data_IF_357527073027
#
_entry.id   IF_357527073027
#
_cell.length_a   1.000
_cell.length_b   1.000
_cell.length_c   1.000
_cell.angle_alpha   90.00
_cell.angle_beta   90.00
_cell.angle_gamma   90.00
#
_symmetry.space_group_name_H-M   'P 1'
#
loop_
_entity.id
_entity.type
_entity.pdbx_description
1 polymer ?
#
# COMPACT_ATOMS: atom_id res chain seq x y z
N UNK A 1 -8.13 3.78 38.49
CA UNK A 1 -7.97 3.95 37.16
C UNK A 1 -7.02 4.08 36.04
N UNK A 2 -6.01 2.71 35.93
CA UNK A 2 -4.87 2.85 34.96
C UNK A 2 -4.94 3.55 33.45
N UNK A 3 -4.23 4.22 32.70
CA UNK A 3 -4.43 4.99 31.87
C UNK A 3 -3.20 4.31 31.21
N UNK A 4 -3.83 3.60 29.54
CA UNK A 4 -3.41 2.91 28.66
C UNK A 4 -2.55 3.05 27.87
N UNK A 5 -2.98 4.02 27.74
CA UNK A 5 -1.80 5.45 26.84
C UNK A 5 -1.82 6.58 26.69
N UNK A 6 -0.70 6.89 27.06
CA UNK A 6 0.05 8.26 27.34
C UNK A 6 -0.81 9.30 26.55
N UNK A 7 -1.47 9.35 25.23
CA UNK A 7 -1.91 10.36 24.33
C UNK A 7 -3.50 9.95 24.52
N UNK A 8 -4.20 9.19 25.49
CA UNK A 8 -5.93 9.03 25.88
C UNK A 8 -6.13 8.82 24.87
N UNK A 9 -5.06 7.56 23.43
CA UNK A 9 -5.93 7.22 22.20
C UNK A 9 -5.68 7.52 20.89
N UNK A 10 -5.50 9.32 20.99
CA UNK A 10 -5.23 9.92 19.91
C UNK A 10 -4.37 10.70 19.98
N UNK A 11 -4.11 11.21 18.90
CA UNK A 11 -2.68 12.23 18.40
C UNK A 11 -3.43 13.54 17.96
N UNK A 12 -3.40 15.01 18.75
CA UNK A 12 -4.09 16.15 18.44
C UNK A 12 -3.66 16.63 17.32
N UNK A 13 -2.54 15.75 16.71
CA UNK A 13 -2.11 16.30 15.36
C UNK A 13 -2.23 15.17 14.11
N UNK A 14 -3.00 15.41 13.15
CA UNK A 14 -3.99 14.40 12.33
C UNK A 14 -3.03 14.29 11.01
N UNK A 15 -2.21 12.87 11.72
CA UNK A 15 -1.47 12.50 10.77
C UNK A 15 -1.82 10.65 10.76
N UNK A 16 -2.84 10.43 10.64
CA UNK A 16 -3.49 9.04 11.04
C UNK A 16 -4.48 8.68 9.78
N UNK A 17 -4.10 9.14 8.46
CA UNK A 17 -5.08 8.44 6.86
C UNK A 17 -3.87 8.16 6.33
N UNK A 18 -4.27 7.14 5.68
CA UNK A 18 -3.78 6.19 4.43
C UNK A 18 -5.14 6.36 3.29
N UNK A 19 -4.23 7.11 2.51
CA UNK A 19 -4.46 7.58 1.57
C UNK A 19 -4.68 6.51 0.39
N UNK A 20 -5.86 5.21 0.30
CA UNK A 20 -5.86 4.64 -0.78
C UNK A 20 -5.73 6.00 -2.71
N UNK A 21 -4.57 5.26 -3.31
CA UNK A 21 -4.44 5.84 -4.66
C UNK A 21 -4.89 4.56 -5.28
N UNK A 22 -6.00 4.60 -6.01
CA UNK A 22 -5.89 3.59 -6.75
C UNK A 22 -6.60 4.09 -8.57
N UNK A 23 -5.84 3.42 -9.60
CA UNK A 23 -6.39 3.21 -10.76
C UNK A 23 -8.27 3.28 -11.13
N UNK A 24 -8.72 3.59 -11.96
CA UNK A 24 -9.95 3.65 -11.90
C UNK A 24 -10.39 2.10 -12.67
N UNK A 25 -9.55 2.03 -12.98
CA UNK A 25 -9.46 0.25 -13.81
C UNK A 25 -8.66 -0.80 -13.13
N UNK A 26 -9.07 -2.02 -13.00
CA UNK A 26 -9.02 -3.20 -12.39
C UNK A 26 -7.83 -3.36 -13.28
N UNK A 27 -6.37 -4.74 -12.38
CA UNK A 27 -5.51 -4.58 -13.36
C UNK A 27 -5.88 -5.94 -14.57
N UNK A 28 -6.99 -6.81 -14.20
CA UNK A 28 -7.15 -7.13 -15.33
C UNK A 28 -8.01 -6.66 -16.45
N UNK A 29 -8.57 -5.57 -16.40
CA UNK A 29 -9.27 -4.76 -17.44
C UNK A 29 -8.35 -4.10 -17.99
N UNK A 30 -7.32 -3.80 -17.96
CA UNK A 30 -6.55 -2.50 -18.10
C UNK A 30 -6.34 -2.87 -19.60
N UNK A 31 -5.77 -4.20 -20.02
CA UNK A 31 -5.50 -4.39 -21.31
C UNK A 31 -7.11 -4.27 -22.40
N UNK A 32 -7.87 -4.83 -21.90
CA UNK A 32 -9.12 -4.05 -23.04
C UNK A 32 -9.45 -3.02 -22.94
N UNK A 33 -9.12 -2.12 -22.26
CA UNK A 33 -9.53 -0.71 -22.27
C UNK A 33 -8.29 -0.03 -23.38
N UNK A 34 -7.25 -0.69 -23.15
CA UNK A 34 -5.96 0.27 -23.86
C UNK A 34 -6.25 -0.50 -25.58
N UNK A 35 -6.60 -1.78 -25.62
CA UNK A 35 -7.47 -2.06 -27.07
C UNK A 35 -8.21 -1.43 -27.58
N UNK A 36 -9.77 -1.24 -26.76
CA UNK A 36 -10.53 0.12 -27.54
C UNK A 36 -10.53 1.22 -27.48
N UNK A 37 -9.45 1.59 -26.61
CA UNK A 37 -9.02 3.16 -26.71
C UNK A 37 -8.55 3.45 -28.21
N UNK A 38 -9.16 4.47 -29.08
CA UNK A 38 -8.79 5.33 -29.90
C UNK A 38 -6.85 6.06 -29.78
N UNK A 39 -6.57 6.40 -28.42
CA UNK A 39 -5.30 6.87 -28.85
C UNK A 39 -4.43 5.35 -27.50
N UNK A 40 -3.36 5.06 -28.29
CA UNK A 40 -2.46 4.38 -27.84
C UNK A 40 -1.60 4.85 -27.01
N UNK A 41 -1.69 4.31 -25.51
CA UNK A 41 -0.90 4.44 -25.05
C UNK A 41 -1.75 5.32 -23.44
N UNK A 42 -2.96 5.65 -23.78
CA UNK A 42 -3.92 6.55 -22.74
C UNK A 42 -3.40 6.20 -21.08
N UNK A 43 -2.57 7.83 -20.56
CA UNK A 43 -2.69 7.16 -19.05
C UNK A 43 -4.00 7.44 -18.28
N UNK A 44 -4.26 6.23 -17.94
CA UNK A 44 -5.61 6.59 -17.14
C UNK A 44 -5.84 6.99 -15.85
N UNK A 45 -6.83 7.53 -15.50
CA UNK A 45 -6.81 8.38 -14.00
C UNK A 45 -6.70 7.26 -12.63
N UNK A 46 -6.40 8.40 -12.10
CA UNK A 46 -6.00 7.47 -10.14
C UNK A 46 -7.45 8.38 -9.64
N UNK A 47 -7.94 7.44 -8.83
CA UNK A 47 -8.73 7.60 -7.64
C UNK A 47 -8.02 8.17 -6.31
N UNK A 48 -8.14 9.52 -6.05
CA UNK A 48 -7.98 9.88 -5.01
C UNK A 48 -8.77 9.65 -3.70
N UNK A 49 -9.19 9.11 -2.68
CA UNK A 49 -9.84 8.97 -1.65
C UNK A 49 -9.24 8.75 -0.20
N UNK A 50 -9.45 9.89 0.57
CA UNK A 50 -9.17 9.86 2.29
C UNK A 50 -10.24 9.82 2.68
N UNK A 51 -10.02 8.18 3.16
CA UNK A 51 -10.69 7.34 3.98
C UNK A 51 -10.63 7.74 5.70
N UNK A 52 -11.71 7.93 6.19
CA UNK A 52 -11.99 8.70 7.81
C UNK A 52 -12.66 6.84 8.31
N UNK A 53 -11.82 6.50 9.62
CA UNK A 53 -12.27 5.67 10.16
C UNK A 53 -12.82 6.18 11.92
N UNK A 54 -14.10 5.44 11.82
CA UNK A 54 -14.13 5.41 13.36
C UNK A 54 -13.36 4.16 14.19
N UNK A 55 -12.86 4.30 15.18
CA UNK A 55 -12.19 2.86 16.09
C UNK A 55 -12.51 1.38 16.02
N UNK A 56 -13.82 1.65 16.03
CA UNK A 56 -14.59 0.13 15.73
C UNK A 56 -14.49 -0.10 14.19
N UNK A 57 -15.14 0.80 13.24
CA UNK A 57 -14.81 0.47 11.86
C UNK A 57 -13.31 -0.22 11.37
N UNK A 58 -12.41 0.64 12.04
CA UNK A 58 -11.20 0.05 12.02
C UNK A 58 -10.34 -1.00 11.84
N UNK A 59 -11.16 -1.76 13.11
CA UNK A 59 -10.71 -3.12 13.94
C UNK A 59 -11.87 -3.96 13.09
N UNK A 60 -13.23 -3.62 12.63
CA UNK A 60 -13.93 -4.46 12.14
C UNK A 60 -13.52 -4.38 10.50
N UNK A 61 -13.10 -3.18 10.09
CA UNK A 61 -12.60 -4.06 8.94
C UNK A 61 -10.49 -4.44 8.45
N UNK A 62 -10.35 -4.67 9.74
CA UNK A 62 -8.87 -5.11 10.06
C UNK A 62 -7.81 -3.98 9.32
N UNK A 63 -7.92 -2.98 9.38
CA UNK A 63 -7.33 -2.12 9.20
C UNK A 63 -5.82 -1.73 10.21
N UNK A 64 -6.80 -1.67 11.31
CA UNK A 64 -5.51 -1.98 12.78
C UNK A 64 -5.77 -3.04 13.55
N UNK A 65 -4.48 -3.36 14.02
CA UNK A 65 -4.24 -4.88 14.24
C UNK A 65 -4.07 -4.12 16.28
N UNK A 66 -4.61 -5.53 17.03
CA UNK A 66 -4.60 -5.48 18.09
C UNK A 66 -2.46 -5.63 18.44
N UNK A 67 -1.90 -4.99 19.38
CA UNK A 67 -0.57 -4.75 19.62
C UNK A 67 -0.32 -4.90 21.05
N UNK A 68 0.83 -5.80 21.43
CA UNK A 68 0.99 -6.11 22.99
C UNK A 68 1.43 -4.80 23.56
N UNK A 69 1.70 -4.63 25.12
CA UNK A 69 1.74 -2.89 25.87
C UNK A 69 2.85 -2.90 25.18
N UNK A 70 3.76 -3.18 25.09
CA UNK A 70 5.39 -2.48 24.93
C UNK A 70 5.26 -2.32 23.14
N UNK A 71 4.78 -2.75 22.20
CA UNK A 71 4.82 -2.34 20.52
C UNK A 71 3.67 -1.42 20.67
N UNK A 72 2.41 -0.77 22.01
CA UNK A 72 1.57 0.12 21.52
C UNK A 72 2.32 1.62 21.21
N UNK A 73 3.93 1.39 22.15
CA UNK A 73 4.59 2.49 22.48
C UNK A 73 5.31 3.36 20.69
N UNK A 74 5.61 1.85 19.90
CA UNK A 74 6.07 2.15 18.58
C UNK A 74 5.23 2.87 17.78
N UNK A 75 5.75 3.86 17.32
CA UNK A 75 4.89 4.63 15.92
C UNK A 75 5.68 4.61 14.64
N UNK A 76 5.97 3.36 14.38
CA UNK A 76 6.76 3.93 13.06
C UNK A 76 5.75 2.84 12.39
N UNK A 77 5.55 3.25 10.75
CA UNK A 77 4.29 2.67 10.37
C UNK A 77 4.90 1.49 9.16
N UNK A 78 4.45 -0.01 9.71
CA UNK A 78 4.75 -1.18 9.30
C UNK A 78 4.76 -1.38 7.52
N UNK A 79 6.50 -1.74 7.90
CA UNK A 79 6.85 -1.68 6.54
C UNK A 79 6.57 -2.89 5.61
N UNK A 80 6.01 -1.90 4.49
CA UNK A 80 5.06 -3.24 3.26
C UNK A 80 6.57 -3.73 2.60
N UNK A 81 6.81 -5.12 2.98
CA UNK A 81 8.01 -6.01 2.06
C UNK A 81 7.13 -6.17 0.89
N UNK A 82 7.61 -5.68 -0.45
CA UNK A 82 7.59 -5.96 -2.31
C UNK A 82 8.04 -7.45 -2.20
N UNK A 83 7.41 -8.61 -1.78
CA UNK A 83 7.54 -9.73 -1.99
C UNK A 83 7.62 -10.09 -3.40
N UNK A 84 8.73 -10.36 -3.96
CA UNK A 84 9.25 -10.30 -5.54
C UNK A 84 10.21 -9.47 -6.30
N UNK A 85 10.89 -8.96 -5.87
CA UNK A 85 12.10 -7.69 -6.21
C UNK A 85 12.91 -8.82 -6.40
N UNK A 86 13.51 -9.26 -5.74
CA UNK A 86 14.86 -10.40 -5.43
C UNK A 86 14.98 -11.59 -6.71
N UNK A 87 14.21 -12.15 -6.68
CA UNK A 87 13.53 -13.05 -7.81
C UNK A 87 13.75 -12.92 -9.12
N UNK A 88 13.75 -11.72 -9.61
CA UNK A 88 13.69 -11.15 -11.27
C UNK A 88 14.94 -10.74 -11.75
N UNK A 89 15.58 -10.16 -10.36
CA UNK A 89 16.92 -9.09 -11.14
C UNK A 89 18.11 -10.59 -11.11
N UNK A 90 17.76 -11.46 -11.00
CA UNK A 90 18.71 -12.98 -11.42
C UNK A 90 18.52 -13.38 -12.52
N UNK A 91 17.49 -13.38 -13.46
CA UNK A 91 16.83 -14.06 -14.89
C UNK A 91 17.46 -12.89 -15.37
N UNK A 92 17.36 -11.71 -15.29
CA UNK A 92 18.18 -10.83 -16.42
C UNK A 92 19.37 -10.65 -16.49
N UNK A 93 20.58 -11.65 -15.43
CA UNK A 93 21.83 -11.40 -15.07
C UNK A 93 22.44 -12.74 -16.44
N UNK A 94 21.39 -13.91 -16.15
CA UNK A 94 21.82 -14.99 -17.29
C UNK A 94 21.37 -15.08 -18.51
N UNK A 95 20.66 -14.03 -18.96
CA UNK A 95 20.31 -13.58 -20.73
C UNK A 95 21.28 -12.97 -21.63
N UNK A 96 22.29 -12.92 -20.96
CA UNK A 96 23.15 -11.93 -21.57
C UNK A 96 24.03 -12.84 -22.44
N UNK A 97 23.71 -13.40 -23.55
CA UNK A 97 24.69 -14.48 -24.37
C UNK A 97 26.36 -13.81 -24.20
N UNK A 98 27.45 -14.39 -23.58
CA UNK A 98 28.44 -13.70 -23.87
C UNK A 98 29.24 -13.89 -25.41
N UNK A 99 29.16 -12.70 -25.39
CA UNK A 99 29.76 -12.54 -27.31
C UNK A 99 31.10 -13.09 -27.32
N UNK A 100 31.77 -13.57 -27.59
CA UNK A 100 32.88 -14.76 -28.12
C UNK A 100 33.93 -13.50 -28.76
N UNK A 101 35.53 -13.09 -28.57
CA UNK A 101 36.01 -12.46 -29.36
C UNK A 101 36.58 -13.51 -29.99
#
# INVERSE_FOLDING_TARGET
MVVKSRNGGCNKHGRGHTNPIRTIVEQAVVRDVQDACVYDGYALPKLYAKIQYCVSCAIHSHVVHLRSHIARRVREPPQRFRCNEDMQNQNQRTSVPAVRK
#
